data_IF_037516383190
#
_entry.id   IF_037516383190
#
_cell.length_a   1.000
_cell.length_b   1.000
_cell.length_c   1.000
_cell.angle_alpha   90.00
_cell.angle_beta   90.00
_cell.angle_gamma   90.00
#
_symmetry.space_group_name_H-M   'P 1'
#
loop_
_entity.id
_entity.type
_entity.pdbx_description
1 polymer ?
#
# COMPACT_ATOMS: atom_id res chain seq x y z
N UNK A 1 -38.11 37.75 -10.19
CA UNK A 1 -37.84 36.28 -9.69
C UNK A 1 -37.25 35.56 -9.99
N UNK A 2 -35.74 36.01 -9.31
CA UNK A 2 -34.64 34.90 -10.41
C UNK A 2 -34.31 33.08 -10.25
N UNK A 3 -34.79 32.54 -11.29
CA UNK A 3 -34.87 31.05 -11.23
C UNK A 3 -33.83 30.43 -10.21
N UNK A 4 -34.09 29.27 -10.08
CA UNK A 4 -32.88 28.98 -9.39
C UNK A 4 -32.07 27.91 -10.05
N UNK A 5 -30.24 28.43 -9.96
CA UNK A 5 -29.66 27.15 -10.67
C UNK A 5 -29.24 26.17 -9.76
N UNK A 6 -29.76 25.35 -10.90
CA UNK A 6 -29.36 23.95 -10.93
C UNK A 6 -27.97 23.64 -11.16
N UNK A 7 -27.65 23.37 -9.90
CA UNK A 7 -26.00 22.89 -9.87
C UNK A 7 -26.34 21.78 -10.18
N UNK A 8 -25.40 21.69 -11.26
CA UNK A 8 -25.48 20.38 -11.76
C UNK A 8 -24.23 19.59 -11.04
N UNK A 9 -24.38 18.82 -10.05
CA UNK A 9 -23.42 17.91 -9.42
C UNK A 9 -22.53 17.39 -10.48
N UNK A 10 -21.21 17.84 -10.90
CA UNK A 10 -20.18 17.02 -11.61
C UNK A 10 -19.50 16.24 -10.91
N UNK A 11 -19.08 15.28 -10.98
CA UNK A 11 -18.41 13.91 -10.16
C UNK A 11 -16.87 13.96 -11.01
N UNK A 12 -16.72 14.70 -11.85
CA UNK A 12 -15.17 15.25 -12.25
C UNK A 12 -15.13 16.10 -11.78
N UNK A 13 -15.44 16.98 -11.29
CA UNK A 13 -14.93 18.71 -10.51
C UNK A 13 -14.45 18.30 -8.58
N UNK A 14 -14.23 17.21 -8.80
CA UNK A 14 -13.58 16.60 -7.15
C UNK A 14 -12.23 16.62 -7.28
N UNK A 15 -11.77 16.93 -6.62
CA UNK A 15 -10.54 16.79 -6.55
C UNK A 15 -9.82 15.72 -5.91
N UNK A 16 -10.09 14.56 -6.86
CA UNK A 16 -9.35 13.15 -6.44
C UNK A 16 -7.98 13.57 -5.97
N UNK A 17 -7.34 15.35 -6.08
CA UNK A 17 -5.75 15.56 -5.83
C UNK A 17 -5.30 15.43 -4.69
N UNK A 18 -5.90 15.12 -3.46
CA UNK A 18 -5.34 16.01 -1.99
C UNK A 18 -5.68 14.25 -1.54
N UNK A 19 -6.17 13.05 -1.69
CA UNK A 19 -5.84 11.92 -0.78
C UNK A 19 -4.32 11.79 -0.53
N UNK A 20 -3.75 11.72 0.68
CA UNK A 20 -2.38 11.23 0.76
C UNK A 20 -1.73 9.86 0.59
N UNK A 21 -1.16 9.93 -0.55
CA UNK A 21 -0.36 8.51 -0.95
C UNK A 21 0.47 7.59 0.37
N UNK A 22 -1.02 6.47 0.64
CA UNK A 22 -0.30 5.72 1.46
C UNK A 22 0.70 4.53 0.68
N UNK A 23 1.86 4.37 1.66
CA UNK A 23 2.53 2.83 1.51
C UNK A 23 2.15 1.58 2.06
N UNK A 24 1.57 0.64 1.48
CA UNK A 24 1.29 -1.03 1.79
C UNK A 24 2.59 -1.38 1.68
N UNK A 25 2.81 -2.30 2.71
CA UNK A 25 3.77 -3.21 2.73
C UNK A 25 2.95 -4.65 2.97
N UNK A 26 3.74 -5.92 2.32
CA UNK A 26 3.22 -7.00 2.51
C UNK A 26 4.51 -8.26 2.89
N UNK A 27 4.69 -9.08 3.88
CA UNK A 27 5.60 -10.15 3.64
C UNK A 27 4.57 -11.25 3.80
N UNK A 28 5.20 -12.18 3.43
CA UNK A 28 4.59 -13.73 2.95
C UNK A 28 5.74 -14.57 2.82
N UNK A 29 5.65 -16.15 3.49
CA UNK A 29 6.29 -17.27 3.51
C UNK A 29 6.39 -18.13 2.75
N UNK A 30 5.13 -18.05 2.03
CA UNK A 30 4.20 -19.01 1.36
C UNK A 30 3.71 -20.55 1.95
N UNK A 31 3.26 -20.54 3.10
CA UNK A 31 3.10 -21.36 4.03
C UNK A 31 1.99 -21.31 4.97
N UNK A 32 1.49 -19.71 4.38
CA UNK A 32 0.45 -18.89 5.25
C UNK A 32 0.62 -18.26 6.33
N UNK A 33 1.61 -18.26 6.68
CA UNK A 33 2.13 -17.27 7.43
C UNK A 33 2.76 -15.66 6.64
N UNK A 34 1.79 -14.96 6.96
CA UNK A 34 2.16 -13.27 6.30
C UNK A 34 1.86 -12.24 6.93
N UNK A 35 2.24 -11.08 7.10
CA UNK A 35 2.02 -9.67 7.69
C UNK A 35 2.09 -9.17 6.39
N UNK A 36 1.28 -7.45 6.71
CA UNK A 36 0.58 -6.87 6.04
C UNK A 36 0.78 -5.75 6.86
N UNK A 37 1.10 -4.31 6.20
CA UNK A 37 0.35 -3.10 7.10
C UNK A 37 0.17 -1.85 6.10
N UNK A 38 -0.09 -0.89 6.08
CA UNK A 38 -0.32 0.55 6.02
C UNK A 38 0.78 1.66 6.74
N UNK A 39 1.67 2.47 6.20
CA UNK A 39 2.14 3.82 6.17
C UNK A 39 1.97 5.05 5.57
N UNK A 40 2.06 5.82 6.46
CA UNK A 40 2.06 7.05 5.78
C UNK A 40 3.36 7.54 5.09
N UNK A 41 4.29 6.71 5.12
CA UNK A 41 5.91 7.23 5.16
C UNK A 41 6.42 5.67 4.40
N UNK A 42 7.48 6.35 3.17
CA UNK A 42 8.01 5.23 2.45
C UNK A 42 8.78 4.46 3.22
N UNK A 43 9.42 5.18 4.15
CA UNK A 43 10.66 4.66 4.73
C UNK A 43 10.59 4.24 6.69
N UNK A 44 9.28 4.15 6.83
CA UNK A 44 8.11 3.22 7.96
C UNK A 44 7.84 2.32 7.17
N UNK A 45 7.33 2.30 6.37
CA UNK A 45 7.12 1.02 5.49
C UNK A 45 8.03 -0.03 5.13
N UNK A 46 9.01 0.41 4.80
CA UNK A 46 10.31 -0.36 4.66
C UNK A 46 10.99 -0.84 6.04
N UNK A 47 11.49 -0.08 6.75
CA UNK A 47 11.53 -0.56 8.12
C UNK A 47 10.69 -1.82 8.64
N UNK A 48 9.51 -1.50 8.65
CA UNK A 48 8.29 -2.44 8.91
C UNK A 48 8.44 -4.28 8.16
N UNK A 49 8.53 -3.70 6.88
CA UNK A 49 8.35 -4.85 5.58
C UNK A 49 9.63 -5.48 6.50
N UNK A 50 11.31 -4.99 6.45
CA UNK A 50 12.34 -5.54 6.82
C UNK A 50 12.18 -6.41 8.29
N UNK A 51 11.79 -5.38 9.66
CA UNK A 51 11.32 -6.13 10.45
C UNK A 51 10.97 -7.53 10.39
N UNK A 52 9.50 -7.39 9.68
CA UNK A 52 8.71 -9.17 9.29
C UNK A 52 9.62 -9.91 8.74
N UNK A 53 10.64 -9.47 7.33
CA UNK A 53 11.04 -11.03 7.05
C UNK A 53 12.40 -11.16 7.95
N UNK A 54 12.64 -10.43 8.93
CA UNK A 54 13.83 -10.54 9.95
C UNK A 54 12.96 -11.80 11.27
N UNK A 55 11.49 -11.49 11.42
CA UNK A 55 11.14 -12.37 12.14
C UNK A 55 10.74 -13.49 11.58
N UNK A 56 10.46 -13.77 10.26
CA UNK A 56 9.91 -15.21 9.43
C UNK A 56 11.10 -15.89 9.78
N UNK A 57 10.55 -17.27 10.20
CA UNK A 57 11.60 -18.50 10.02
C UNK A 57 12.23 -18.86 9.04
N UNK A 58 11.85 -18.45 7.62
CA UNK A 58 12.59 -18.85 6.79
C UNK A 58 11.94 -18.14 5.79
N UNK A 59 12.60 -18.33 3.94
CA UNK A 59 12.49 -17.38 2.99
C UNK A 59 11.10 -16.96 2.74
N UNK A 60 11.22 -15.92 3.63
CA UNK A 60 9.79 -14.47 3.22
C UNK A 60 10.41 -13.97 2.13
N UNK A 61 8.99 -13.46 1.36
CA UNK A 61 8.89 -12.74 0.21
C UNK A 61 7.86 -10.99 0.27
N UNK A 62 8.43 -10.30 -0.09
CA UNK A 62 7.72 -9.23 0.08
C UNK A 62 7.72 -8.25 -0.80
N UNK A 63 6.69 -6.97 -0.42
CA UNK A 63 7.02 -5.80 -0.97
C UNK A 63 6.34 -4.55 -0.80
N UNK A 64 6.61 -3.58 -1.26
CA UNK A 64 5.82 -2.32 -0.64
C UNK A 64 5.11 -1.90 -2.27
N UNK A 65 4.25 -1.20 -1.71
CA UNK A 65 3.17 -0.19 -2.80
C UNK A 65 2.06 0.98 -2.71
N UNK A 66 2.83 1.80 -3.51
CA UNK A 66 1.32 2.99 -3.31
C UNK A 66 -0.08 2.53 -3.13
N UNK A 67 -0.83 2.88 -2.18
CA UNK A 67 -2.49 3.12 -2.20
C UNK A 67 -2.67 4.36 -1.98
N UNK A 68 -3.67 4.48 -2.41
CA UNK A 68 -4.60 5.67 -1.96
C UNK A 68 -6.21 4.64 -1.34
N UNK A 69 -6.71 5.70 -0.64
CA UNK A 69 -8.06 5.18 -0.32
C UNK A 69 -8.82 6.41 -0.52
N UNK A 70 -9.57 4.88 -1.51
CA UNK A 70 -11.49 5.38 -2.19
C UNK A 70 -12.28 5.45 -0.96
N UNK A 71 -12.38 6.79 -0.68
CA UNK A 71 -13.56 7.10 0.24
C UNK A 71 -15.05 6.95 -0.20
N UNK A 72 -15.02 7.19 -1.49
CA UNK A 72 -16.26 7.32 -2.46
C UNK A 72 -16.53 5.54 -2.66
N UNK A 73 -16.12 4.70 -2.76
CA UNK A 73 -16.58 3.68 -2.47
C UNK A 73 -17.57 3.39 -1.28
N UNK A 74 -18.79 2.70 -1.82
CA UNK A 74 -19.62 2.97 -1.08
C UNK A 74 -20.60 1.88 -1.24
N UNK A 75 -20.57 0.75 0.31
CA UNK A 75 -20.39 1.27 1.20
C UNK A 75 -19.76 1.05 2.51
N UNK A 76 -18.42 0.39 1.47
CA UNK A 76 -17.03 0.35 2.44
C UNK A 76 -15.98 0.86 1.41
N UNK A 77 -15.35 1.77 2.43
CA UNK A 77 -14.03 2.60 1.61
C UNK A 77 -13.18 1.51 1.32
N UNK A 78 -12.65 1.61 0.18
CA UNK A 78 -11.45 0.63 -0.39
C UNK A 78 -9.68 0.89 -0.62
N UNK A 79 -9.19 0.58 -0.67
CA UNK A 79 -7.89 0.89 -1.33
C UNK A 79 -7.78 0.58 -2.14
N UNK A 80 -6.88 1.61 -3.58
CA UNK A 80 -6.63 1.67 -4.40
C UNK A 80 -5.50 1.35 -5.06
N UNK A 81 -4.76 -0.13 -5.23
CA UNK A 81 -3.58 0.15 -5.09
C UNK A 81 -2.88 0.44 -6.49
N UNK A 82 -1.81 0.93 -6.06
CA UNK A 82 -0.87 1.97 -7.45
C UNK A 82 0.70 0.54 -7.59
N UNK A 83 1.46 1.64 -7.82
CA UNK A 83 2.83 0.92 -8.29
C UNK A 83 3.27 0.31 -7.58
N UNK A 84 4.33 -0.65 -7.76
CA UNK A 84 5.28 -1.17 -6.72
C UNK A 84 6.59 -0.51 -6.88
N UNK A 85 6.90 0.06 -5.37
CA UNK A 85 8.28 0.76 -5.19
C UNK A 85 9.58 -0.57 -4.70
N UNK A 86 9.14 -1.31 -4.14
CA UNK A 86 10.49 -2.21 -3.60
C UNK A 86 9.36 -3.51 -3.17
N UNK A 87 10.78 -4.67 -3.70
CA UNK A 87 10.51 -5.83 -3.61
C UNK A 87 11.62 -6.30 -2.68
N UNK A 88 11.48 -7.25 -1.89
CA UNK A 88 12.14 -7.86 -0.78
C UNK A 88 12.02 -9.05 -0.45
N UNK A 89 12.89 -9.62 -0.19
CA UNK A 89 13.25 -11.45 0.12
C UNK A 89 13.97 -11.70 0.99
N UNK A 90 13.92 -12.69 1.85
CA UNK A 90 14.80 -13.20 2.78
C UNK A 90 15.61 -14.10 2.01
N UNK A 91 16.60 -14.54 1.84
CA UNK A 91 17.53 -15.24 1.34
C UNK A 91 17.79 -16.59 1.98
N UNK A 92 17.31 -17.80 1.70
CA UNK A 92 17.32 -18.97 2.75
C UNK A 92 18.45 -19.26 2.42
N UNK A 93 19.85 -19.06 2.22
CA UNK A 93 21.03 -19.72 2.46
C UNK A 93 21.90 -18.77 3.79
N UNK A 94 21.37 -17.79 3.57
CA UNK A 94 22.37 -16.41 4.28
C UNK A 94 22.05 -15.74 5.68
N UNK A 95 20.18 -15.95 5.35
CA UNK A 95 19.27 -15.55 6.36
C UNK A 95 19.55 -13.77 6.22
N UNK A 96 20.11 -13.16 4.39
CA UNK A 96 20.28 -11.77 4.53
C UNK A 96 19.03 -11.43 3.74
N UNK A 97 18.16 -10.27 4.01
CA UNK A 97 17.31 -9.45 3.03
C UNK A 97 17.75 -9.02 1.83
N UNK A 98 17.44 -9.12 1.09
CA UNK A 98 18.20 -8.88 -0.58
C UNK A 98 16.71 -7.74 -0.60
N UNK A 99 17.05 -6.41 -1.29
CA UNK A 99 16.68 -4.96 -1.61
C UNK A 99 16.25 -5.42 -3.33
N UNK A 100 15.10 -5.46 -3.98
CA UNK A 100 14.86 -4.95 -5.31
C UNK A 100 14.18 -3.92 -5.80
N UNK A 101 14.73 -3.00 -6.34
CA UNK A 101 13.60 -1.71 -6.79
C UNK A 101 13.32 -2.68 -8.45
N UNK A 102 12.08 -2.27 -8.80
CA UNK A 102 10.89 -3.14 -9.99
C UNK A 102 11.54 -2.27 -10.80
#
# INVERSE_FOLDING_TARGET
>A
MPEPKTTVFDPASMPFLDDPVLYVWSADEGNGHAACGVAHASASARRALLDALTTMPTSGTGCIRTARLDVSASPYPSYVYGRVLLRAWRDNGTGSIVLHSP
#
